data_IF_218174364097
#
_entry.id   IF_218174364097
#
_cell.length_a   1.000
_cell.length_b   1.000
_cell.length_c   1.000
_cell.angle_alpha   90.00
_cell.angle_beta   90.00
_cell.angle_gamma   90.00
#
_symmetry.space_group_name_H-M   'P 1'
#
loop_
_entity.id
_entity.type
_entity.pdbx_description
1 polymer ?
#
# COMPACT_ATOMS: atom_id res chain seq x y z
N UNK A 1 -23.32 23.21 -17.08
CA UNK A 1 -22.09 22.18 -17.96
C UNK A 1 -22.74 20.66 -17.46
N UNK A 2 -22.77 19.72 -18.11
CA UNK A 2 -22.97 18.26 -17.58
C UNK A 2 -21.98 17.29 -16.68
N UNK A 3 -21.88 16.50 -15.55
CA UNK A 3 -21.57 16.18 -14.90
C UNK A 3 -20.38 15.44 -15.77
N UNK A 4 -21.00 14.44 -16.74
CA UNK A 4 -20.12 13.95 -17.57
C UNK A 4 -19.12 14.85 -18.31
N UNK A 5 -19.53 15.97 -19.22
CA UNK A 5 -18.49 17.24 -19.10
C UNK A 5 -17.25 17.27 -18.47
N UNK A 6 -17.62 17.56 -17.79
CA UNK A 6 -16.49 18.28 -16.25
C UNK A 6 -15.39 16.70 -16.20
N UNK A 7 -16.16 15.61 -16.04
CA UNK A 7 -15.22 14.61 -16.38
C UNK A 7 -14.35 14.01 -17.37
N UNK A 8 -15.10 13.87 -18.46
CA UNK A 8 -14.31 14.11 -19.61
C UNK A 8 -13.24 15.22 -19.93
N UNK A 9 -13.87 16.17 -19.69
CA UNK A 9 -12.17 17.16 -19.58
C UNK A 9 -11.22 17.06 -18.80
N UNK A 10 -12.08 16.57 -17.85
CA UNK A 10 -10.62 16.07 -16.69
C UNK A 10 -9.81 14.68 -17.01
N UNK A 11 -10.42 14.02 -17.61
CA UNK A 11 -9.93 12.37 -18.41
C UNK A 11 -8.81 13.18 -19.48
N UNK A 12 -9.28 14.26 -20.52
CA UNK A 12 -8.40 14.52 -21.51
C UNK A 12 -7.25 15.29 -21.27
N UNK A 13 -7.66 16.13 -19.72
CA UNK A 13 -6.61 16.83 -19.57
C UNK A 13 -5.25 16.24 -18.87
N UNK A 14 -5.46 15.11 -18.27
CA UNK A 14 -5.06 13.87 -17.48
C UNK A 14 -4.00 13.25 -18.83
N UNK A 15 -4.32 13.03 -19.80
CA UNK A 15 -3.87 12.38 -20.68
C UNK A 15 -2.69 13.09 -21.72
N UNK A 16 -3.11 14.36 -21.54
CA UNK A 16 -2.34 15.52 -22.53
C UNK A 16 -1.43 15.88 -21.76
N UNK A 17 -1.18 15.78 -20.59
CA UNK A 17 -0.22 16.64 -19.69
C UNK A 17 1.28 15.77 -19.27
N UNK A 18 1.84 16.12 -19.75
CA UNK A 18 3.20 15.03 -19.23
C UNK A 18 3.39 15.05 -18.09
N UNK A 19 3.85 13.92 -17.72
CA UNK A 19 4.42 13.67 -16.20
C UNK A 19 5.68 14.03 -16.02
N UNK A 20 5.65 15.05 -14.70
CA UNK A 20 6.51 15.08 -14.05
C UNK A 20 7.13 14.04 -13.31
N UNK A 21 8.60 13.59 -13.46
CA UNK A 21 9.16 12.61 -12.56
C UNK A 21 10.34 12.96 -11.72
N UNK A 22 10.60 12.77 -10.68
CA UNK A 22 12.01 13.07 -9.41
C UNK A 22 12.17 11.55 -8.89
N UNK A 23 13.36 11.15 -9.03
CA UNK A 23 13.80 10.02 -8.10
C UNK A 23 14.10 10.80 -6.41
N UNK A 24 13.54 9.69 -5.94
CA UNK A 24 13.48 10.07 -4.57
C UNK A 24 14.62 8.97 -3.81
N UNK A 25 14.29 8.72 -2.42
CA UNK A 25 14.86 8.38 -1.44
C UNK A 25 14.34 7.71 -0.22
N UNK A 26 13.07 8.69 -0.22
CA UNK A 26 12.20 8.19 0.85
C UNK A 26 10.86 7.84 0.02
N UNK A 27 10.18 7.71 0.99
CA UNK A 27 8.53 7.47 0.37
C UNK A 27 8.11 8.93 0.85
N UNK A 28 7.72 9.27 0.04
CA UNK A 28 6.66 10.77 -0.19
C UNK A 28 5.44 10.87 0.94
N UNK A 29 5.17 12.16 1.47
CA UNK A 29 3.76 11.97 1.90
C UNK A 29 3.01 12.13 1.10
N UNK A 30 1.40 12.35 1.36
CA UNK A 30 0.40 12.46 0.28
C UNK A 30 0.20 13.82 0.01
N UNK A 31 0.85 14.95 0.77
CA UNK A 31 0.98 16.46 0.70
C UNK A 31 2.28 16.26 -0.30
N UNK A 32 3.09 15.74 -0.65
CA UNK A 32 4.14 16.07 -1.56
C UNK A 32 3.95 15.62 -3.10
N UNK A 33 2.73 14.78 -3.10
CA UNK A 33 2.65 14.57 -4.28
C UNK A 33 0.79 14.82 -4.34
N UNK A 34 1.12 15.83 -5.20
CA UNK A 34 -0.95 16.41 -5.48
C UNK A 34 -1.33 16.10 -6.94
N UNK A 35 -2.62 15.42 -6.86
CA UNK A 35 -3.26 15.10 -7.96
C UNK A 35 -3.15 15.76 -9.17
N UNK A 36 -1.74 15.58 -9.61
CA UNK A 36 -1.53 15.55 -11.20
C UNK A 36 -0.59 14.97 -11.49
N UNK A 37 -0.04 15.27 -12.31
CA UNK A 37 0.98 14.28 -13.49
C UNK A 37 2.11 14.25 -12.34
N UNK A 38 2.51 13.69 -11.51
CA UNK A 38 4.01 14.42 -11.20
C UNK A 38 3.95 13.11 -10.17
N UNK A 39 5.12 12.36 -10.43
CA UNK A 39 5.90 10.95 -10.05
C UNK A 39 7.36 10.98 -8.71
N UNK A 40 7.11 10.58 -8.18
CA UNK A 40 8.49 10.59 -7.18
C UNK A 40 8.87 8.56 -7.93
N UNK A 41 10.23 8.26 -8.38
CA UNK A 41 10.54 7.30 -8.65
C UNK A 41 11.45 6.73 -7.87
N UNK A 42 11.25 5.82 -7.10
CA UNK A 42 11.97 4.91 -6.03
C UNK A 42 12.64 3.15 -6.63
N UNK A 43 13.29 2.94 -5.67
CA UNK A 43 14.11 2.04 -5.83
C UNK A 43 13.91 1.08 -4.33
N UNK A 44 12.07 0.09 -4.50
CA UNK A 44 12.08 -0.32 -3.57
C UNK A 44 12.19 -1.85 -3.47
N UNK A 45 11.49 -2.40 -2.32
CA UNK A 45 10.66 -4.07 -2.41
C UNK A 45 9.13 -3.80 -1.99
N UNK A 46 8.27 -4.20 -2.45
CA UNK A 46 7.12 -4.08 -2.01
C UNK A 46 6.52 -5.45 -1.48
N UNK A 47 5.84 -5.24 0.00
CA UNK A 47 5.70 -6.19 0.87
C UNK A 47 3.73 -6.09 0.90
N UNK A 48 2.53 -6.95 0.34
CA UNK A 48 1.47 -7.02 0.84
C UNK A 48 1.65 -8.48 1.29
N UNK A 49 0.59 -8.37 2.96
CA UNK A 49 0.63 -9.53 3.72
C UNK A 49 -0.74 -9.25 3.82
N UNK A 50 -1.57 -11.10 3.11
CA UNK A 50 -2.21 -11.03 2.96
C UNK A 50 -3.24 -12.19 3.99
N UNK A 51 -4.34 -12.02 5.07
CA UNK A 51 -4.80 -13.01 5.77
C UNK A 51 -5.57 -13.67 5.03
N UNK A 52 -4.52 -15.28 4.38
CA UNK A 52 -5.39 -16.36 3.67
C UNK A 52 -6.70 -16.86 4.51
N UNK A 53 -7.86 -17.04 3.23
CA UNK A 53 -9.17 -17.67 3.59
C UNK A 53 -9.99 -16.58 4.72
N UNK A 54 -9.60 -15.61 4.64
CA UNK A 54 -10.38 -14.67 5.36
C UNK A 54 -12.04 -14.48 5.15
N UNK A 55 -12.06 -14.28 4.19
CA UNK A 55 -14.01 -13.99 3.77
C UNK A 55 -14.56 -15.84 4.43
N UNK A 56 -13.63 -17.29 4.16
CA UNK A 56 -14.21 -18.30 5.03
C UNK A 56 -14.40 -17.98 6.86
N UNK A 57 -13.77 -17.25 7.12
CA UNK A 57 -13.71 -16.97 8.47
C UNK A 57 -14.53 -16.48 9.28
N UNK A 58 -14.55 -15.38 8.40
CA UNK A 58 -15.94 -14.30 8.52
C UNK A 58 -16.86 -14.72 8.39
N UNK A 59 -17.10 -15.68 7.53
CA UNK A 59 -19.05 -16.94 7.52
C UNK A 59 -18.83 -18.02 8.36
N UNK A 60 -17.50 -18.35 9.14
CA UNK A 60 -17.76 -19.66 9.80
C UNK A 60 -17.64 -19.30 11.29
N UNK A 61 -17.08 -18.32 11.92
CA UNK A 61 -17.41 -17.81 13.32
C UNK A 61 -17.94 -16.81 13.31
N UNK A 62 -17.83 -16.45 14.78
CA UNK A 62 -18.33 -15.20 15.23
C UNK A 62 -17.94 -13.94 14.84
N UNK A 63 -18.52 -12.95 14.79
CA UNK A 63 -17.63 -11.77 14.18
C UNK A 63 -16.80 -11.15 14.64
N UNK A 64 -16.82 -10.90 16.87
CA UNK A 64 -16.19 -10.77 17.24
C UNK A 64 -14.82 -11.41 17.42
N UNK A 65 -14.87 -12.86 17.23
CA UNK A 65 -13.41 -13.82 16.95
C UNK A 65 -12.88 -13.46 15.45
N UNK A 66 -13.75 -13.30 14.98
CA UNK A 66 -12.95 -12.77 13.56
C UNK A 66 -12.55 -11.35 12.94
N UNK A 67 -12.73 -10.59 14.03
CA UNK A 67 -11.76 -9.28 14.46
C UNK A 67 -10.97 -9.41 15.14
N UNK A 68 -10.80 -10.12 16.35
CA UNK A 68 -9.50 -10.43 16.88
C UNK A 68 -8.54 -10.76 16.09
N UNK A 69 -9.27 -12.23 15.20
CA UNK A 69 -8.00 -12.55 14.51
C UNK A 69 -7.17 -11.70 13.30
N UNK A 70 -8.21 -10.65 12.62
CA UNK A 70 -7.98 -9.53 12.11
C UNK A 70 -6.51 -8.56 12.61
N UNK A 71 -7.02 -8.32 13.96
CA UNK A 71 -5.86 -7.09 14.64
C UNK A 71 -5.06 -7.46 15.34
N UNK A 72 -4.69 -9.40 15.32
CA UNK A 72 -4.10 -9.85 16.01
C UNK A 72 -2.73 -9.95 14.50
N UNK A 73 -3.27 -10.36 13.74
CA UNK A 73 -2.83 -10.40 12.39
C UNK A 73 -1.88 -9.31 12.14
N UNK A 74 -2.78 -8.06 12.05
CA UNK A 74 -2.04 -6.84 11.37
C UNK A 74 -1.54 -5.94 12.49
N UNK A 75 -1.40 -6.22 13.65
CA UNK A 75 -0.86 -5.74 14.72
C UNK A 75 0.64 -6.91 14.68
N UNK A 76 0.67 -8.40 14.42
CA UNK A 76 2.06 -8.54 14.10
C UNK A 76 2.74 -8.23 12.93
N UNK A 77 1.86 -8.45 11.65
CA UNK A 77 2.54 -8.20 10.63
C UNK A 77 3.05 -6.83 10.61
N UNK A 78 2.56 -5.16 11.07
CA UNK A 78 2.58 -4.20 11.16
C UNK A 78 4.56 -4.42 11.89
N UNK A 79 4.41 -4.84 13.05
CA UNK A 79 5.52 -4.99 14.14
C UNK A 79 6.67 -5.45 13.38
N UNK A 80 6.90 -6.25 12.48
CA UNK A 80 7.36 -7.00 11.87
C UNK A 80 8.04 -6.08 10.43
N UNK A 81 7.50 -5.80 9.66
CA UNK A 81 7.93 -4.56 9.14
C UNK A 81 8.40 -3.43 9.71
N UNK A 82 7.93 -3.21 10.80
CA UNK A 82 9.09 -1.67 11.56
C UNK A 82 10.00 -2.50 11.87
N UNK A 83 10.24 -3.20 12.24
CA UNK A 83 11.22 -4.05 12.83
C UNK A 83 12.25 -4.60 12.09
N UNK A 84 11.79 -4.69 10.35
CA UNK A 84 12.97 -4.66 9.73
C UNK A 84 12.71 -3.42 8.35
N UNK A 85 12.76 -2.51 9.20
CA UNK A 85 12.91 -1.06 8.76
C UNK A 85 11.97 -0.56 7.00
N UNK A 86 11.29 -1.18 7.61
CA UNK A 86 9.79 -1.38 6.56
C UNK A 86 8.61 -0.13 6.89
N UNK A 87 8.29 0.85 6.17
CA UNK A 87 6.94 1.69 6.22
C UNK A 87 5.94 1.20 5.64
N UNK A 88 5.12 1.25 6.56
CA UNK A 88 3.51 0.76 6.12
C UNK A 88 3.01 2.08 5.46
N UNK A 89 2.34 1.71 4.27
CA UNK A 89 2.09 2.76 3.58
C UNK A 89 0.34 2.60 3.16
N UNK A 90 -0.15 1.11 3.40
CA UNK A 90 -1.19 0.81 3.37
C UNK A 90 -2.07 -0.02 4.36
N UNK A 91 -3.43 0.23 4.97
CA UNK A 91 -4.03 -1.00 5.46
C UNK A 91 -5.67 -1.52 4.57
N UNK A 92 -5.67 -2.24 4.89
CA UNK A 92 -7.26 -2.85 3.92
C UNK A 92 -7.52 -4.02 4.56
N UNK A 93 -8.53 -3.93 6.07
CA UNK A 93 -9.29 -4.90 6.32
C UNK A 93 -8.11 -6.16 7.47
N UNK A 94 -8.05 -7.23 5.99
CA UNK A 94 -7.08 -8.25 6.47
C UNK A 94 -5.67 -8.14 5.64
N UNK A 95 -5.14 -7.07 5.13
CA UNK A 95 -4.31 -7.10 3.97
C UNK A 95 -3.13 -5.46 5.09
N UNK A 96 -1.67 -5.16 4.67
CA UNK A 96 -1.04 -4.60 5.68
C UNK A 96 0.10 -4.66 3.99
N UNK A 97 0.10 -3.31 3.74
CA UNK A 97 1.27 -2.65 2.33
C UNK A 97 2.63 -2.51 3.38
N UNK A 98 3.36 -2.82 2.76
CA UNK A 98 5.02 -2.41 3.40
C UNK A 98 5.84 -2.19 2.70
N UNK A 99 6.73 -1.18 2.45
CA UNK A 99 7.43 -1.01 1.57
C UNK A 99 8.95 -0.61 1.85
N UNK A 100 10.17 -0.74 1.41
CA UNK A 100 11.45 -1.40 2.31
C UNK A 100 12.30 -0.40 0.92
N UNK A 101 12.84 0.05 1.41
CA UNK A 101 13.93 0.83 0.66
C UNK A 101 15.47 0.95 1.47
N UNK A 102 16.60 1.31 -0.28
CA UNK A 102 18.32 1.42 -0.11
C UNK A 102 18.78 -0.41 0.74
N UNK A 103 19.11 -0.16 1.63
CA UNK A 103 19.61 -1.82 2.10
C UNK A 103 19.03 -2.61 2.50
N UNK A 104 17.35 -2.45 3.05
CA UNK A 104 16.52 -3.17 4.04
C UNK A 104 15.88 -3.74 2.31
N UNK A 105 15.97 -2.80 1.54
CA UNK A 105 15.41 -3.68 0.46
C UNK A 105 15.99 -5.17 0.50
N UNK A 106 17.31 -5.07 0.00
CA UNK A 106 17.37 -6.43 -0.18
C UNK A 106 17.83 -7.17 0.95
N UNK A 107 17.80 -7.11 2.06
CA UNK A 107 17.60 -8.03 3.43
C UNK A 107 16.50 -8.77 3.87
N UNK A 108 15.52 -8.34 3.32
CA UNK A 108 13.73 -8.23 3.76
C UNK A 108 13.08 -9.13 1.79
N UNK A 109 14.19 -8.96 0.95
CA UNK A 109 13.54 -9.62 -0.05
C UNK A 109 12.77 -11.53 0.08
N UNK A 110 13.55 -12.21 1.26
CA UNK A 110 13.36 -13.42 1.86
C UNK A 110 12.27 -13.49 2.53
N UNK A 111 11.53 -12.29 3.14
CA UNK A 111 10.51 -12.11 4.23
C UNK A 111 9.19 -12.76 3.07
N UNK A 112 9.24 -12.43 2.27
CA UNK A 112 7.74 -12.53 1.09
C UNK A 112 7.52 -13.58 0.79
N UNK A 113 8.47 -14.59 1.44
CA UNK A 113 7.87 -15.95 1.29
C UNK A 113 7.57 -16.97 2.51
N UNK A 114 6.80 -15.88 3.46
CA UNK A 114 6.24 -16.27 4.90
C UNK A 114 4.43 -16.53 4.58
N UNK A 115 4.15 -17.37 3.91
CA UNK A 115 2.93 -17.39 3.07
C UNK A 115 2.19 -18.51 4.64
#
# INVERSE_FOLDING_TARGET
MAFRDELEVYVQNVLDEQWERRQGKEIPDPEDLPLKNLAVELEATVLYADLAASTKMTKGYKDWFAADVYKSYLYCAAKIIRARDGIITAYDGDRVMGVFIGESKKRNCQILWIG
#
